data_IF_476047191049
#
_entry.id   IF_476047191049
#
_cell.length_a   1.000
_cell.length_b   1.000
_cell.length_c   1.000
_cell.angle_alpha   90.00
_cell.angle_beta   90.00
_cell.angle_gamma   90.00
#
_symmetry.space_group_name_H-M   'P 1'
#
loop_
_entity.id
_entity.type
_entity.pdbx_description
1 polymer ?
#
# COMPACT_ATOMS: atom_id res chain seq x y z
N UNK A 1 -47.89 -21.83 -51.75
CA UNK A 1 -47.87 -22.80 -50.41
C UNK A 1 -45.91 -22.88 -49.57
N UNK A 2 -45.78 -21.96 -49.54
CA UNK A 2 -45.48 -22.53 -47.44
C UNK A 2 -44.61 -24.08 -47.00
N UNK A 3 -43.02 -23.26 -46.71
CA UNK A 3 -42.71 -23.97 -45.65
C UNK A 3 -41.76 -22.87 -45.47
N UNK A 4 -41.11 -22.22 -44.51
CA UNK A 4 -41.73 -22.39 -43.48
C UNK A 4 -40.44 -22.30 -42.34
N UNK A 5 -40.11 -21.36 -41.80
CA UNK A 5 -38.75 -20.60 -40.43
C UNK A 5 -38.79 -22.10 -39.66
N UNK A 6 -37.43 -22.23 -39.40
CA UNK A 6 -36.91 -22.10 -37.89
C UNK A 6 -35.26 -22.20 -37.91
N UNK A 7 -35.29 -20.65 -37.74
CA UNK A 7 -33.78 -20.06 -37.21
C UNK A 7 -33.58 -19.92 -35.95
N UNK A 8 -32.81 -20.50 -35.10
CA UNK A 8 -32.28 -20.02 -33.53
C UNK A 8 -33.42 -20.04 -32.56
N UNK A 9 -33.34 -21.29 -31.54
CA UNK A 9 -33.39 -21.59 -30.32
C UNK A 9 -32.90 -22.78 -29.87
N UNK A 10 -31.95 -22.60 -29.58
CA UNK A 10 -30.93 -23.62 -28.57
C UNK A 10 -30.02 -22.45 -27.70
N UNK A 11 -30.61 -21.52 -27.12
CA UNK A 11 -30.14 -20.90 -25.87
C UNK A 11 -30.83 -21.35 -25.06
N UNK A 12 -30.77 -21.64 -23.67
CA UNK A 12 -31.74 -22.46 -22.43
C UNK A 12 -31.63 -23.12 -22.01
N UNK A 13 -30.08 -24.32 -21.82
CA UNK A 13 -30.38 -25.33 -20.71
C UNK A 13 -29.28 -25.82 -19.77
N UNK A 14 -28.80 -24.28 -19.75
CA UNK A 14 -27.03 -24.87 -18.75
C UNK A 14 -27.22 -23.63 -17.65
N UNK A 15 -28.37 -23.17 -16.75
CA UNK A 15 -28.23 -22.65 -15.66
C UNK A 15 -29.40 -23.20 -14.93
N UNK A 16 -29.20 -24.91 -14.48
CA UNK A 16 -30.01 -24.99 -13.08
C UNK A 16 -28.98 -25.95 -12.23
N UNK A 17 -28.68 -24.92 -11.01
CA UNK A 17 -27.86 -25.27 -10.58
C UNK A 17 -28.03 -23.91 -8.97
N UNK A 18 -29.26 -23.87 -9.35
CA UNK A 18 -30.21 -22.81 -8.29
C UNK A 18 -29.49 -22.95 -6.78
N UNK A 19 -28.07 -22.90 -6.12
CA UNK A 19 -28.05 -22.27 -5.16
C UNK A 19 -27.90 -20.80 -4.59
N UNK A 20 -28.22 -20.30 -3.88
CA UNK A 20 -28.78 -18.91 -3.79
C UNK A 20 -27.22 -18.66 -2.98
N UNK A 21 -26.40 -18.20 -4.41
CA UNK A 21 -25.02 -17.38 -3.73
C UNK A 21 -25.25 -16.06 -4.58
N UNK A 22 -24.99 -14.82 -3.44
CA UNK A 22 -24.97 -13.64 -3.75
C UNK A 22 -24.77 -13.23 -5.33
N UNK A 23 -25.51 -12.33 -5.77
CA UNK A 23 -24.83 -11.67 -7.01
C UNK A 23 -22.98 -11.38 -7.27
N UNK A 24 -22.69 -12.34 -7.64
CA UNK A 24 -20.92 -12.29 -8.27
C UNK A 24 -20.67 -11.01 -8.96
N UNK A 25 -19.96 -10.00 -9.21
CA UNK A 25 -19.51 -8.97 -9.84
C UNK A 25 -19.39 -9.34 -11.66
N UNK A 26 -18.41 -10.67 -11.36
CA UNK A 26 -18.29 -11.35 -12.59
C UNK A 26 -19.66 -12.05 -13.32
N UNK A 27 -20.67 -12.79 -12.56
CA UNK A 27 -22.03 -13.00 -13.19
C UNK A 27 -22.55 -12.21 -13.44
N UNK A 28 -22.70 -10.28 -13.09
CA UNK A 28 -23.42 -9.35 -13.65
C UNK A 28 -22.60 -9.06 -15.07
N UNK A 29 -21.36 -8.87 -14.86
CA UNK A 29 -20.57 -8.66 -15.71
C UNK A 29 -20.99 -9.40 -17.60
N UNK A 30 -20.45 -10.67 -17.25
CA UNK A 30 -21.28 -11.33 -18.25
C UNK A 30 -22.89 -11.05 -19.19
N UNK A 31 -23.78 -10.54 -17.97
CA UNK A 31 -24.80 -10.35 -18.43
C UNK A 31 -25.20 -9.02 -18.97
N UNK A 32 -24.04 -8.33 -18.06
CA UNK A 32 -24.04 -7.03 -19.24
C UNK A 32 -23.16 -6.83 -20.52
N UNK A 33 -22.08 -8.09 -20.54
CA UNK A 33 -21.74 -7.98 -21.62
C UNK A 33 -22.39 -8.70 -23.22
N UNK A 34 -23.23 -9.31 -22.31
CA UNK A 34 -24.41 -9.80 -23.94
C UNK A 34 -25.60 -8.84 -24.19
N UNK A 35 -25.69 -7.83 -23.03
CA UNK A 35 -27.05 -6.98 -23.27
C UNK A 35 -26.65 -6.00 -23.92
N UNK A 36 -25.23 -5.39 -23.70
CA UNK A 36 -24.61 -4.06 -23.62
C UNK A 36 -24.62 -3.99 -25.35
N UNK A 37 -25.21 -2.99 -26.56
CA UNK A 37 -25.02 -2.65 -27.65
C UNK A 37 -23.52 -2.60 -28.02
N UNK A 38 -22.84 -1.51 -27.13
CA UNK A 38 -21.50 -0.89 -26.74
C UNK A 38 -20.47 -2.11 -27.12
N UNK A 39 -20.83 -3.40 -26.93
CA UNK A 39 -20.07 -4.35 -26.62
C UNK A 39 -20.16 -5.23 -28.09
N UNK A 40 -18.78 -5.63 -28.58
CA UNK A 40 -19.11 -6.16 -30.14
C UNK A 40 -18.68 -7.08 -30.11
N UNK A 41 -19.92 -8.19 -31.32
CA UNK A 41 -19.80 -9.46 -31.43
C UNK A 41 -18.39 -10.23 -31.23
N UNK A 42 -17.48 -10.15 -31.69
CA UNK A 42 -16.20 -9.95 -31.72
C UNK A 42 -15.27 -10.09 -29.75
N UNK A 43 -15.54 -9.12 -29.57
CA UNK A 43 -15.05 -8.69 -28.14
C UNK A 43 -16.02 -9.65 -26.88
N UNK A 44 -17.62 -10.13 -27.38
CA UNK A 44 -18.30 -11.19 -27.15
C UNK A 44 -18.00 -12.66 -26.68
N UNK A 45 -17.77 -12.78 -28.33
CA UNK A 45 -17.12 -14.10 -28.61
C UNK A 45 -15.78 -14.36 -27.55
N UNK A 46 -14.95 -13.20 -27.39
CA UNK A 46 -13.60 -13.41 -27.04
C UNK A 46 -13.67 -13.71 -25.57
N UNK A 47 -14.39 -13.44 -24.89
CA UNK A 47 -15.11 -13.16 -22.94
C UNK A 47 -15.21 -14.08 -22.82
N UNK A 48 -16.61 -14.97 -23.97
CA UNK A 48 -17.05 -15.85 -23.51
C UNK A 48 -16.04 -17.19 -23.93
N UNK A 49 -14.79 -16.86 -24.43
CA UNK A 49 -14.03 -18.31 -25.16
C UNK A 49 -12.91 -17.81 -23.83
N UNK A 50 -12.14 -16.77 -23.84
CA UNK A 50 -11.56 -17.00 -22.75
C UNK A 50 -11.90 -17.21 -20.77
N UNK A 51 -13.39 -17.15 -20.96
CA UNK A 51 -13.57 -17.61 -19.92
C UNK A 51 -13.97 -19.22 -20.07
N UNK A 52 -14.17 -20.13 -20.85
CA UNK A 52 -14.18 -21.53 -21.13
C UNK A 52 -12.99 -22.23 -21.07
N UNK A 53 -11.80 -21.60 -21.39
CA UNK A 53 -10.32 -22.00 -21.49
C UNK A 53 -9.73 -21.21 -20.35
N UNK A 54 -10.58 -20.99 -19.54
CA UNK A 54 -9.66 -20.28 -17.79
C UNK A 54 -9.93 -21.53 -16.65
N UNK A 55 -9.09 -22.31 -16.44
CA UNK A 55 -8.85 -23.18 -15.36
C UNK A 55 -8.45 -22.16 -14.01
N UNK A 56 -9.39 -22.36 -13.39
CA UNK A 56 -8.93 -22.24 -11.47
C UNK A 56 -8.81 -20.52 -11.67
N UNK A 57 -9.41 -19.91 -12.53
CA UNK A 57 -9.13 -18.46 -12.96
C UNK A 57 -9.80 -17.88 -11.41
N UNK A 58 -8.70 -16.90 -10.50
CA UNK A 58 -9.33 -15.73 -9.73
C UNK A 58 -10.09 -14.81 -10.63
N UNK A 59 -11.41 -15.01 -10.21
CA UNK A 59 -12.32 -14.14 -10.78
C UNK A 59 -12.27 -12.65 -10.96
N UNK A 60 -11.51 -11.93 -9.68
CA UNK A 60 -11.21 -10.54 -9.91
C UNK A 60 -9.47 -10.36 -11.40
N UNK A 61 -9.11 -11.18 -10.74
CA UNK A 61 -8.10 -11.25 -12.05
C UNK A 61 -8.39 -11.35 -12.81
N UNK A 62 -9.34 -12.14 -13.72
CA UNK A 62 -9.94 -12.29 -14.69
C UNK A 62 -11.01 -10.98 -15.79
N UNK A 63 -11.65 -10.25 -14.43
CA UNK A 63 -12.48 -9.40 -15.07
C UNK A 63 -11.19 -8.12 -15.05
N UNK A 64 -10.42 -7.88 -14.09
CA UNK A 64 -9.07 -7.24 -14.71
C UNK A 64 -8.70 -7.10 -15.77
N UNK A 65 -7.94 -8.50 -16.22
CA UNK A 65 -7.81 -9.22 -17.96
C UNK A 65 -8.85 -8.59 -18.97
N UNK A 66 -9.94 -9.01 -18.70
CA UNK A 66 -11.00 -8.95 -19.98
C UNK A 66 -11.01 -7.24 -19.92
N UNK A 67 -10.96 -5.93 -18.80
CA UNK A 67 -11.28 -4.67 -19.20
C UNK A 67 -9.90 -4.38 -19.91
N UNK A 68 -9.00 -5.05 -19.94
CA UNK A 68 -7.87 -4.67 -20.89
C UNK A 68 -8.02 -4.85 -22.32
N UNK A 69 -8.88 -5.68 -22.88
CA UNK A 69 -9.31 -6.45 -24.20
C UNK A 69 -10.09 -5.37 -24.51
N UNK A 70 -11.44 -5.10 -23.68
CA UNK A 70 -12.35 -4.23 -24.10
C UNK A 70 -12.24 -2.68 -24.14
N UNK A 71 -10.99 -2.54 -23.48
CA UNK A 71 -10.79 -0.77 -22.95
C UNK A 71 -9.60 -0.84 -23.57
N UNK A 72 -8.51 -0.38 -24.68
CA UNK A 72 -7.50 -0.05 -24.69
C UNK A 72 -6.75 1.34 -24.28
N UNK A 73 -8.01 2.69 -23.94
CA UNK A 73 -7.83 3.40 -22.75
C UNK A 73 -7.50 2.78 -21.46
N UNK A 74 -7.93 1.71 -20.67
CA UNK A 74 -7.81 1.05 -19.64
C UNK A 74 -6.36 0.72 -19.94
N UNK A 75 -6.60 -0.17 -20.37
CA UNK A 75 -5.11 -0.94 -20.76
C UNK A 75 -3.90 -0.25 -20.66
N UNK A 76 -4.17 1.03 -21.41
CA UNK A 76 -2.97 2.11 -21.41
C UNK A 76 -2.69 2.96 -20.04
N UNK A 77 -3.94 2.77 -19.26
CA UNK A 77 -3.72 3.26 -17.70
C UNK A 77 -3.10 2.14 -16.88
N UNK A 78 -3.53 0.69 -16.55
CA UNK A 78 -3.17 -0.41 -15.93
C UNK A 78 -1.16 -0.57 -16.86
N UNK A 79 -1.27 -0.46 -18.12
CA UNK A 79 0.17 -0.62 -18.24
C UNK A 79 1.43 0.63 -17.68
N UNK A 80 0.67 1.51 -17.76
CA UNK A 80 1.07 2.73 -17.07
C UNK A 80 1.02 2.95 -15.12
N UNK A 81 0.41 2.16 -14.73
CA UNK A 81 -0.07 1.59 -13.34
C UNK A 81 1.58 0.80 -12.52
N UNK A 82 1.34 -0.47 -13.82
CA UNK A 82 2.48 -1.64 -13.53
C UNK A 82 3.37 -1.22 -14.11
N UNK A 83 3.88 -0.48 -14.76
CA UNK A 83 5.19 0.40 -15.40
C UNK A 83 5.71 0.87 -13.87
N UNK A 84 5.29 1.84 -13.07
CA UNK A 84 5.03 3.13 -12.13
C UNK A 84 5.07 4.32 -12.41
N UNK A 85 4.54 4.06 -13.79
CA UNK A 85 4.21 5.31 -13.83
C UNK A 85 2.64 6.18 -13.64
N UNK A 86 2.97 6.58 -11.94
CA UNK A 86 1.42 6.87 -11.21
C UNK A 86 1.26 8.08 -12.07
N UNK A 87 1.85 9.05 -12.46
CA UNK A 87 0.99 10.46 -13.51
C UNK A 87 0.44 10.24 -14.16
N UNK A 88 0.80 9.17 -15.09
CA UNK A 88 0.47 9.13 -16.32
C UNK A 88 -0.66 8.28 -16.15
N UNK A 89 -0.33 7.06 -15.54
CA UNK A 89 -1.96 6.34 -14.55
C UNK A 89 -3.16 7.43 -14.12
N UNK A 90 -2.86 8.28 -13.17
CA UNK A 90 -3.96 9.14 -12.99
C UNK A 90 -4.43 9.83 -14.18
N UNK A 91 -3.93 10.28 -14.58
CA UNK A 91 -4.11 11.24 -16.27
C UNK A 91 -5.56 10.58 -17.23
N UNK A 92 -4.60 8.98 -17.33
CA UNK A 92 -5.81 8.15 -18.26
C UNK A 92 -6.86 7.32 -17.44
N UNK A 93 -6.63 6.95 -16.28
CA UNK A 93 -8.02 6.93 -15.38
C UNK A 93 -8.70 7.56 -15.25
N UNK A 94 -8.09 9.41 -15.35
CA UNK A 94 -9.12 10.48 -14.82
C UNK A 94 -9.91 10.40 -15.83
N UNK A 95 -9.31 10.40 -17.32
CA UNK A 95 -10.27 10.49 -18.56
C UNK A 95 -11.64 9.24 -19.00
N UNK A 96 -11.53 8.30 -17.79
CA UNK A 96 -12.50 7.14 -17.88
C UNK A 96 -13.16 6.97 -16.67
N UNK A 97 -13.07 8.15 -15.69
CA UNK A 97 -14.50 8.17 -14.81
C UNK A 97 -15.98 8.59 -15.10
N UNK A 98 -16.01 8.61 -16.28
CA UNK A 98 -17.16 8.93 -16.75
C UNK A 98 -17.66 7.93 -18.13
N UNK A 99 -16.45 6.54 -18.15
CA UNK A 99 -16.87 6.02 -19.53
C UNK A 99 -18.75 5.51 -19.51
N UNK A 100 -19.45 5.16 -20.26
CA UNK A 100 -20.23 4.84 -20.50
C UNK A 100 -19.99 2.89 -20.11
N UNK A 101 -19.33 2.27 -20.26
CA UNK A 101 -19.22 1.02 -19.30
C UNK A 101 -18.81 1.14 -18.04
N UNK A 102 -20.15 1.04 -17.39
CA UNK A 102 -19.55 1.13 -16.05
C UNK A 102 -18.84 0.32 -15.24
N UNK A 103 -18.14 -1.13 -15.62
CA UNK A 103 -16.71 -1.54 -14.86
C UNK A 103 -15.96 -0.93 -15.40
N UNK A 104 -15.90 -0.27 -16.71
CA UNK A 104 -14.26 0.39 -17.00
C UNK A 104 -14.27 1.65 -15.74
N UNK A 105 -15.35 2.35 -15.82
CA UNK A 105 -15.44 3.38 -14.86
C UNK A 105 -15.33 3.21 -13.65
N UNK A 106 -15.63 1.87 -12.69
CA UNK A 106 -15.12 1.52 -11.55
C UNK A 106 -14.01 1.33 -11.58
N UNK A 107 -13.36 0.45 -12.45
CA UNK A 107 -12.19 -0.22 -12.54
C UNK A 107 -10.73 1.31 -12.34
N UNK A 108 -11.53 2.14 -13.15
CA UNK A 108 -10.50 3.41 -13.84
C UNK A 108 -10.37 3.86 -12.08
N UNK A 109 -10.99 4.09 -11.62
CA UNK A 109 -11.89 5.19 -10.30
C UNK A 109 -10.69 4.20 -9.29
N UNK A 110 -10.83 3.02 -9.22
CA UNK A 110 -10.09 2.07 -8.13
C UNK A 110 -8.69 2.37 -8.65
N UNK A 111 -8.30 2.13 -9.82
CA UNK A 111 -6.77 2.51 -10.33
C UNK A 111 -6.46 3.61 -9.49
N UNK A 112 -6.87 4.70 -10.13
CA UNK A 112 -6.55 6.17 -10.09
C UNK A 112 -6.49 6.58 -8.48
N UNK A 113 -7.36 5.68 -7.59
CA UNK A 113 -6.90 6.11 -6.37
C UNK A 113 -5.80 5.38 -5.64
N UNK A 114 -5.41 4.10 -6.48
CA UNK A 114 -4.50 3.41 -6.18
C UNK A 114 -2.66 4.41 -6.41
N UNK A 115 -2.97 4.76 -7.69
CA UNK A 115 -2.13 5.46 -7.88
C UNK A 115 -1.78 6.67 -6.96
N UNK A 116 -3.05 7.32 -6.52
CA UNK A 116 -2.78 8.63 -5.73
C UNK A 116 -2.33 8.40 -5.04
N UNK A 117 -2.57 7.27 -4.18
CA UNK A 117 -1.63 6.86 -2.58
C UNK A 117 -0.82 6.90 -2.89
N UNK A 118 -0.05 6.10 -4.09
CA UNK A 118 1.62 5.37 -4.36
C UNK A 118 1.98 7.02 -4.73
N UNK A 119 1.75 7.88 -5.00
CA UNK A 119 2.64 9.25 -4.88
C UNK A 119 2.00 9.82 -4.08
N UNK A 120 1.53 9.50 -2.62
CA UNK A 120 1.41 10.93 -1.51
C UNK A 120 0.23 11.29 -1.74
N UNK A 121 -0.48 11.48 -3.06
CA UNK A 121 -1.54 12.68 -2.88
C UNK A 121 -2.38 12.03 -2.03
N UNK A 122 -2.57 12.15 -0.90
CA UNK A 122 -3.66 11.70 0.10
C UNK A 122 -4.82 12.07 0.16
N UNK A 123 -4.94 13.89 -0.58
CA UNK A 123 -5.93 14.87 -0.76
C UNK A 123 -6.77 14.07 -1.98
N UNK A 124 -6.19 14.01 -2.97
CA UNK A 124 -6.81 13.58 -4.25
C UNK A 124 -7.70 12.53 -3.77
N UNK A 125 -6.56 11.41 -3.15
CA UNK A 125 -6.86 10.00 -3.24
C UNK A 125 -8.23 9.77 -2.39
N UNK A 126 -8.46 10.96 -1.27
CA UNK A 126 -9.63 10.85 -0.24
C UNK A 126 -10.95 10.97 -1.23
N UNK A 127 -10.77 12.18 -2.26
CA UNK A 127 -11.56 12.61 -2.95
C UNK A 127 -12.20 11.49 -4.06
N UNK A 128 -10.92 11.00 -4.75
CA UNK A 128 -11.40 9.97 -6.00
C UNK A 128 -12.22 9.00 -4.82
N UNK A 129 -11.74 8.28 -3.59
CA UNK A 129 -12.67 7.18 -2.71
C UNK A 129 -13.66 7.18 -2.25
N UNK A 130 -13.93 8.20 -1.48
CA UNK A 130 -15.23 9.33 -0.95
C UNK A 130 -16.25 9.22 -2.37
N UNK A 131 -15.80 9.24 -3.43
CA UNK A 131 -16.98 9.64 -4.61
C UNK A 131 -16.63 7.94 -5.12
N UNK A 132 -16.36 6.97 -5.25
CA UNK A 132 -16.19 5.04 -5.26
C UNK A 132 -17.20 4.96 -3.96
N UNK A 133 -17.36 5.52 -2.53
CA UNK A 133 -18.08 5.27 -1.52
C UNK A 133 -19.68 6.47 -1.70
N UNK A 134 -19.45 7.06 -2.28
CA UNK A 134 -20.97 7.94 -2.38
C UNK A 134 -22.25 6.94 -1.87
N UNK A 135 -22.16 6.30 -2.91
CA UNK A 135 -23.44 5.10 -2.55
C UNK A 135 -23.64 4.26 -1.92
N UNK A 136 -22.76 4.46 -0.60
CA UNK A 136 -22.31 3.13 0.74
C UNK A 136 -21.50 2.18 -0.38
N UNK A 137 -20.90 2.67 -1.21
CA UNK A 137 -20.09 2.09 -2.03
C UNK A 137 -20.66 0.41 -2.85
N UNK A 138 -21.70 0.75 -3.05
CA UNK A 138 -22.78 -0.20 -4.05
C UNK A 138 -22.73 -0.57 -5.33
N UNK A 139 -21.82 0.33 -5.77
CA UNK A 139 -21.30 0.43 -7.37
C UNK A 139 -19.87 -0.68 -6.77
N UNK A 140 -19.22 0.09 -6.04
CA UNK A 140 -17.91 -0.61 -6.17
C UNK A 140 -17.97 -2.59 -6.00
N UNK A 141 -19.17 -2.33 -5.11
CA UNK A 141 -19.09 -3.97 -4.51
C UNK A 141 -19.84 -4.90 -6.04
N UNK A 142 -20.65 -3.83 -6.77
CA UNK A 142 -21.37 -4.46 -7.69
C UNK A 142 -20.29 -4.43 -9.29
N UNK A 143 -19.58 -3.67 -9.08
CA UNK A 143 -18.88 -3.96 -10.24
C UNK A 143 -17.11 -4.34 -10.06
N UNK A 144 -17.06 -4.37 -9.24
CA UNK A 144 -15.44 -4.98 -8.87
C UNK A 144 -15.50 -5.46 -7.75
N UNK A 145 -14.43 -6.62 -7.30
CA UNK A 145 -14.05 -7.04 -6.18
C UNK A 145 -13.46 -6.52 -4.90
N UNK A 146 -13.12 -4.82 -5.06
CA UNK A 146 -12.41 -4.36 -4.25
C UNK A 146 -12.88 -3.59 -2.99
N UNK A 147 -14.21 -3.99 -2.87
CA UNK A 147 -14.66 -2.91 -1.97
C UNK A 147 -14.12 -3.01 -0.47
N UNK A 148 -13.36 -4.40 -0.36
CA UNK A 148 -12.42 -4.50 1.10
C UNK A 148 -11.22 -3.51 1.18
N UNK A 149 -10.61 -3.63 -0.15
CA UNK A 149 -9.63 -2.44 -0.43
C UNK A 149 -9.61 -1.54 -0.89
N UNK A 150 -11.07 -0.55 -1.41
CA UNK A 150 -11.32 0.64 -1.62
C UNK A 150 -11.72 1.08 0.19
N UNK A 151 -12.65 0.12 1.20
CA UNK A 151 -12.47 0.92 2.52
C UNK A 151 -11.43 0.76 3.43
N UNK A 152 -9.78 -0.43 2.71
CA UNK A 152 -9.14 0.44 3.65
C UNK A 152 -8.37 1.23 3.27
N UNK A 153 -7.98 1.35 1.86
CA UNK A 153 -7.23 2.83 1.26
C UNK A 153 -7.40 3.93 1.98
N UNK A 154 -9.39 3.83 2.11
CA UNK A 154 -10.00 5.04 3.05
C UNK A 154 -9.64 5.52 4.29
N UNK A 155 -9.10 4.48 4.93
CA UNK A 155 -8.82 4.66 6.16
C UNK A 155 -7.39 4.84 6.47
N UNK A 156 -6.56 4.32 5.22
CA UNK A 156 -4.82 4.75 5.37
C UNK A 156 -5.37 6.40 4.85
N UNK A 157 -5.85 6.96 3.85
CA UNK A 157 -5.95 8.53 4.05
C UNK A 157 -5.92 9.04 5.12
N UNK A 158 -6.90 8.57 5.95
CA UNK A 158 -7.15 9.30 7.38
C UNK A 158 -6.11 9.00 8.21
N UNK A 159 -5.28 8.02 8.36
CA UNK A 159 -4.25 8.34 9.21
C UNK A 159 -3.22 8.61 8.41
N UNK A 160 -2.76 9.33 7.50
CA UNK A 160 -2.10 10.03 6.74
C UNK A 160 -2.35 11.05 7.02
N UNK A 161 -3.68 11.49 7.23
CA UNK A 161 -4.13 13.26 7.45
C UNK A 161 -4.30 13.49 9.10
N UNK A 162 -3.38 12.66 9.67
CA UNK A 162 -3.40 12.44 11.07
C UNK A 162 -4.91 12.72 11.73
N UNK A 163 -6.00 12.05 10.97
CA UNK A 163 -7.37 11.93 11.97
C UNK A 163 -7.73 10.57 12.45
N UNK A 164 -6.48 10.32 13.45
CA UNK A 164 -6.58 9.43 14.15
C UNK A 164 -7.84 8.49 14.33
N UNK A 165 -8.31 9.15 15.28
CA UNK A 165 -9.86 9.19 16.05
C UNK A 165 -11.18 8.71 15.46
N UNK A 166 -11.24 9.18 14.00
CA UNK A 166 -12.22 8.43 12.92
C UNK A 166 -11.15 7.57 12.53
N UNK A 167 -10.42 7.50 12.21
CA UNK A 167 -8.83 6.21 11.20
C UNK A 167 -8.98 4.75 12.20
N UNK A 168 -9.45 4.95 13.51
CA UNK A 168 -9.73 4.28 14.51
C UNK A 168 -11.02 3.48 14.29
N UNK A 169 -12.10 4.29 14.90
CA UNK A 169 -13.33 3.92 14.83
C UNK A 169 -13.87 2.78 13.25
N UNK A 170 -13.02 3.87 12.05
CA UNK A 170 -13.38 2.91 10.54
C UNK A 170 -12.34 1.50 10.70
N UNK A 171 -11.23 1.67 11.07
CA UNK A 171 -10.33 0.37 11.11
C UNK A 171 -11.08 -0.72 11.82
N UNK A 172 -11.93 -0.55 13.08
CA UNK A 172 -12.96 -1.67 12.92
C UNK A 172 -14.19 -1.90 12.76
N UNK A 173 -14.77 -0.81 12.05
CA UNK A 173 -15.81 -0.86 11.20
C UNK A 173 -15.35 -1.85 9.89
N UNK A 174 -14.19 -2.12 9.81
CA UNK A 174 -13.48 -2.81 8.67
C UNK A 174 -13.12 -3.97 8.91
N UNK A 175 -12.84 -4.05 9.76
CA UNK A 175 -12.34 -5.44 10.46
C UNK A 175 -13.28 -6.34 10.04
N UNK A 176 -14.43 -6.01 11.09
CA UNK A 176 -15.82 -6.32 11.24
C UNK A 176 -16.77 -6.34 10.01
N UNK A 177 -16.82 -5.55 9.06
CA UNK A 177 -17.67 -5.33 7.68
C UNK A 177 -17.07 -6.65 6.74
N UNK A 178 -15.26 -6.51 6.57
CA UNK A 178 -14.45 -7.39 5.86
C UNK A 178 -13.77 -8.77 7.00
N UNK A 179 -14.43 -9.59 7.27
CA UNK A 179 -13.63 -10.42 8.26
C UNK A 179 -13.24 -11.70 7.29
N UNK A 180 -13.29 -11.56 5.86
CA UNK A 180 -12.69 -12.82 4.76
C UNK A 180 -11.82 -11.46 3.41
N UNK A 181 -11.42 -10.22 3.97
CA UNK A 181 -10.67 -9.73 3.10
C UNK A 181 -9.04 -10.34 2.84
N UNK A 182 -8.55 -9.98 2.32
CA UNK A 182 -7.40 -10.47 1.80
C UNK A 182 -6.22 -10.12 2.68
N UNK A 183 -5.54 -11.65 2.95
CA UNK A 183 -5.14 -11.66 4.88
C UNK A 183 -3.83 -10.23 4.60
N UNK A 184 -3.08 -9.63 3.55
CA UNK A 184 -2.62 -8.62 4.13
C UNK A 184 -3.36 -7.52 4.12
N UNK A 185 -4.27 -7.60 4.45
CA UNK A 185 -4.73 -6.09 4.77
C UNK A 185 -5.54 -6.47 6.21
N UNK A 186 -5.88 -7.49 6.92
CA UNK A 186 -6.40 -7.79 7.50
C UNK A 186 -5.67 -7.53 8.85
N UNK A 187 -4.14 -8.09 8.50
CA UNK A 187 -2.66 -7.82 9.17
C UNK A 187 -2.61 -6.61 9.28
N UNK A 188 -2.38 -5.62 7.93
CA UNK A 188 -1.84 -4.42 8.06
C UNK A 188 -3.04 -3.62 8.62
N UNK A 189 -4.54 -3.63 9.26
CA UNK A 189 -5.54 -3.04 9.63
C UNK A 189 -5.46 -2.84 11.11
N UNK A 190 -4.82 -4.47 11.30
CA UNK A 190 -4.56 -4.88 13.03
C UNK A 190 -3.76 -4.18 13.45
N UNK A 191 -2.13 -4.31 12.30
CA UNK A 191 -1.24 -3.19 13.08
C UNK A 191 -1.59 -1.69 13.04
N UNK A 192 -2.03 -1.19 12.65
CA UNK A 192 -2.36 0.36 12.31
C UNK A 192 -2.85 0.52 13.46
N UNK A 193 -4.27 -0.59 13.88
CA UNK A 193 -4.97 -0.19 14.58
C UNK A 193 -4.28 -0.24 16.68
N UNK A 194 -3.42 -1.57 16.65
CA UNK A 194 -2.26 -1.73 17.93
C UNK A 194 -1.44 0.02 17.90
N UNK A 195 -0.91 0.35 16.72
CA UNK A 195 -0.41 1.53 16.53
C UNK A 195 -1.49 2.80 16.88
N UNK A 196 -2.46 3.17 16.58
CA UNK A 196 -3.13 3.83 16.88
C UNK A 196 -3.16 4.03 18.09
N UNK A 197 -3.97 2.82 18.88
CA UNK A 197 -3.31 2.36 20.48
C UNK A 197 -2.73 3.07 21.19
N UNK A 198 -1.59 2.55 20.73
CA UNK A 198 -0.12 2.82 21.75
C UNK A 198 0.13 4.09 21.65
N UNK A 199 -0.37 4.72 20.72
CA UNK A 199 0.25 6.41 19.97
C UNK A 199 -0.15 7.22 22.04
N UNK A 200 1.40 7.79 22.21
CA UNK A 200 1.46 8.66 23.02
C UNK A 200 1.42 9.88 22.60
N UNK A 201 0.73 10.90 23.00
CA UNK A 201 0.59 12.20 22.53
C UNK A 201 1.69 13.15 23.15
N UNK A 202 2.22 13.91 22.45
CA UNK A 202 3.33 14.77 23.33
C UNK A 202 4.81 14.00 23.63
N UNK A 203 5.19 13.18 22.79
CA UNK A 203 6.20 12.26 22.48
C UNK A 203 6.54 12.77 20.82
N UNK A 204 8.10 12.02 21.07
CA UNK A 204 8.58 12.22 19.41
C UNK A 204 7.96 11.67 18.68
N UNK A 205 7.28 10.43 18.38
CA UNK A 205 6.37 9.89 17.73
C UNK A 205 5.39 11.03 16.85
N UNK A 206 4.56 11.72 17.94
CA UNK A 206 3.97 12.74 17.60
C UNK A 206 4.63 13.80 16.45
N UNK A 207 5.65 14.55 16.94
CA UNK A 207 6.75 15.35 15.79
C UNK A 207 6.81 14.45 14.73
N UNK A 208 7.30 13.64 14.41
CA UNK A 208 7.39 12.36 13.40
C UNK A 208 6.60 12.31 12.68
N UNK A 209 5.09 11.95 13.31
CA UNK A 209 3.92 12.30 12.22
C UNK A 209 3.36 13.55 11.51
N UNK A 210 3.54 14.94 12.27
CA UNK A 210 3.52 15.95 12.05
C UNK A 210 4.77 16.69 10.79
N UNK A 211 6.09 15.94 10.89
CA UNK A 211 6.78 16.22 9.84
C UNK A 211 6.40 15.50 9.06
N UNK A 212 5.87 14.32 8.83
CA UNK A 212 5.45 13.44 7.66
C UNK A 212 4.24 13.86 7.11
N UNK A 213 3.70 14.47 7.74
CA UNK A 213 2.71 15.00 7.15
C UNK A 213 2.95 16.24 6.09
N UNK A 214 3.37 17.16 7.08
CA UNK A 214 3.78 18.63 6.28
C UNK A 214 4.50 18.16 5.00
N UNK A 215 5.39 17.40 4.85
CA UNK A 215 6.19 16.62 3.61
C UNK A 215 5.73 16.39 2.83
N UNK A 216 4.65 15.07 2.68
CA UNK A 216 3.58 15.40 1.36
C UNK A 216 2.65 16.26 1.03
N UNK A 217 2.64 17.34 2.18
CA UNK A 217 2.10 18.36 1.52
C UNK A 217 2.44 19.32 0.69
N UNK A 218 3.89 19.60 1.12
CA UNK A 218 4.57 20.42 -0.02
C UNK A 218 5.11 19.54 -0.78
N UNK A 219 5.34 18.32 -1.24
CA UNK A 219 5.85 17.45 -2.47
C UNK A 219 4.46 18.04 -3.13
N UNK A 220 3.35 17.78 -2.67
CA UNK A 220 2.59 17.91 -3.34
C UNK A 220 2.18 19.65 -3.89
N UNK A 221 2.96 20.58 -3.40
CA UNK A 221 2.75 22.21 -3.61
C UNK A 221 1.77 22.80 -3.05
N UNK A 222 1.41 22.33 -1.86
CA UNK A 222 0.63 23.06 -0.54
C UNK A 222 1.08 22.61 0.52
N UNK A 223 1.66 24.03 0.62
CA UNK A 223 1.98 25.11 1.97
C UNK A 223 1.09 26.28 2.58
N UNK A 224 -0.43 25.62 2.76
CA UNK A 224 -1.04 26.18 3.05
C UNK A 224 -1.18 26.23 4.35
N UNK A 225 -1.89 27.28 5.40
CA UNK A 225 -2.23 27.51 6.40
C UNK A 225 -1.89 26.57 7.68
N UNK A 226 -3.00 25.00 7.43
CA UNK A 226 -2.67 24.13 7.84
C UNK A 226 -1.91 23.68 7.99
N UNK A 227 -0.75 23.62 6.91
CA UNK A 227 0.79 22.87 7.42
C UNK A 227 1.48 23.48 7.46
N UNK A 228 1.17 25.21 7.74
CA UNK A 228 2.04 25.77 8.69
C UNK A 228 2.22 25.55 9.64
N UNK A 229 0.92 25.28 10.51
CA UNK A 229 -0.02 25.12 11.94
C UNK A 229 0.87 23.88 12.20
N UNK A 230 0.88 22.75 11.75
CA UNK A 230 1.34 21.80 11.66
C UNK A 230 3.02 21.67 11.88
N UNK A 231 3.56 22.52 11.50
CA UNK A 231 4.93 22.67 11.30
C UNK A 231 5.21 23.22 12.41
N UNK A 232 4.52 24.85 12.96
CA UNK A 232 5.09 25.21 14.08
C UNK A 232 4.54 24.47 15.69
N UNK A 233 3.72 23.11 15.57
CA UNK A 233 3.40 22.65 16.19
C UNK A 233 4.52 21.64 16.87
N UNK A 234 5.38 20.68 15.60
CA UNK A 234 5.92 20.07 15.68
C UNK A 234 7.22 20.39 15.99
N UNK A 235 7.72 21.98 15.84
CA UNK A 235 9.15 22.54 16.74
C UNK A 235 8.50 23.06 17.71
N UNK A 236 7.29 23.16 18.54
CA UNK A 236 7.50 23.88 19.84
C UNK A 236 6.84 22.69 20.53
N UNK A 237 6.88 21.27 19.95
CA UNK A 237 6.98 20.44 21.17
C UNK A 237 8.25 19.51 20.96
N UNK A 238 9.22 19.71 19.53
CA UNK A 238 10.67 19.04 19.92
C UNK A 238 11.39 20.21 20.69
N UNK A 239 11.49 21.83 20.62
CA UNK A 239 11.27 22.65 22.31
C UNK A 239 10.96 21.85 23.75
N UNK A 240 10.15 21.87 23.53
CA UNK A 240 9.78 21.18 24.61
C UNK A 240 10.41 20.11 25.66
N UNK A 241 10.77 18.89 24.26
CA UNK A 241 11.12 17.70 24.43
C UNK A 241 12.53 17.88 24.78
N UNK A 242 13.20 18.74 23.95
CA UNK A 242 14.61 19.32 24.30
C UNK A 242 14.41 19.60 26.00
N UNK A 243 13.89 20.86 26.47
CA UNK A 243 13.46 21.17 27.25
C UNK A 243 13.25 20.18 28.86
N UNK A 244 12.39 19.21 28.38
CA UNK A 244 12.25 18.21 29.13
C UNK A 244 13.63 17.01 29.62
N UNK A 245 14.03 17.13 28.69
CA UNK A 245 15.37 16.31 28.33
C UNK A 245 16.61 17.04 29.28
N UNK A 246 16.83 18.35 28.84
CA UNK A 246 17.86 18.97 29.63
C UNK A 246 17.76 19.19 31.45
N UNK A 247 16.25 19.11 31.73
CA UNK A 247 16.03 18.92 32.99
C UNK A 247 16.04 17.91 33.62
N UNK A 248 15.92 16.77 32.87
CA UNK A 248 16.33 15.35 33.52
C UNK A 248 17.83 15.15 33.87
N UNK A 249 18.89 15.71 33.14
CA UNK A 249 20.27 15.84 32.93
C UNK A 249 20.73 16.47 34.25
N UNK A 250 20.00 17.26 34.54
CA UNK A 250 20.48 18.46 35.76
C UNK A 250 19.97 17.62 36.92
N UNK A 251 18.84 16.80 36.89
CA UNK A 251 18.44 16.16 38.14
C UNK A 251 18.78 14.91 38.11
N UNK A 252 19.28 14.50 38.02
CA UNK A 252 20.03 13.25 37.78
C UNK A 252 21.60 13.31 38.37
N UNK A 253 22.20 14.45 37.74
CA UNK A 253 23.75 14.93 38.51
C UNK A 253 23.24 15.21 40.10
N UNK A 254 22.33 15.47 40.59
CA UNK A 254 21.72 16.04 41.83
C UNK A 254 21.59 14.90 42.77
N UNK A 255 21.55 13.81 42.46
CA UNK A 255 21.25 12.76 43.17
C UNK A 255 22.42 11.57 43.52
N UNK A 256 23.80 12.50 43.23
CA UNK A 256 25.19 11.78 43.78
C UNK A 256 25.20 12.05 44.76
N UNK A 257 24.65 12.11 46.29
CA UNK A 257 25.59 11.86 46.97
C UNK A 257 26.09 11.17 47.64
N UNK A 258 27.26 10.69 48.37
CA UNK A 258 27.73 9.67 48.59
C UNK A 258 28.00 9.30 50.10
N UNK A 259 26.92 8.60 50.71
CA UNK A 259 26.83 8.10 51.70
C UNK A 259 27.05 6.50 51.69
N UNK A 260 28.53 6.50 52.43
CA UNK A 260 29.25 5.00 52.78
C UNK A 260 28.77 3.83 52.84
N UNK A 261 29.95 2.94 52.66
CA UNK A 261 30.14 1.50 52.87
C UNK A 261 30.61 0.70 51.98
N UNK A 262 32.03 0.50 52.49
CA UNK A 262 33.04 -0.66 52.08
C UNK A 262 32.90 -1.62 50.81
N UNK A 263 33.81 -1.28 50.43
CA UNK A 263 34.45 -2.24 49.66
C UNK A 263 35.94 -2.08 48.90
N UNK A 264 36.90 -2.43 48.99
CA UNK A 264 38.28 -2.31 48.97
C UNK A 264 38.54 -2.70 47.33
N UNK A 265 39.37 -1.70 46.71
CA UNK A 265 39.53 -2.19 45.16
C UNK A 265 39.65 -0.91 44.46
N UNK A 266 40.50 -0.24 43.32
CA UNK A 266 40.63 0.33 42.26
C UNK A 266 40.85 1.97 42.35
N UNK A 267 41.74 2.72 42.48
CA UNK A 267 42.45 4.04 42.17
C UNK A 267 40.71 5.08 41.82
N UNK A 268 39.79 5.44 41.93
CA UNK A 268 39.48 6.43 41.43
C UNK A 268 39.99 7.94 41.64
N UNK A 269 40.18 8.74 40.85
CA UNK A 269 40.55 10.26 41.37
C UNK A 269 39.97 11.26 42.18
N UNK A 270 40.40 11.38 43.01
CA UNK A 270 38.69 12.12 44.46
C UNK A 270 39.15 13.43 43.93
N UNK A 271 39.66 14.56 42.67
CA UNK A 271 39.23 15.66 42.51
C UNK A 271 39.29 15.82 41.13
N UNK A 272 37.75 17.14 40.76
CA UNK A 272 38.44 17.28 39.62
C UNK A 272 39.24 18.09 38.94
N UNK A 273 39.29 17.90 38.00
CA UNK A 273 40.56 18.80 37.47
C UNK A 273 39.74 20.02 37.16
N UNK A 274 41.18 21.24 37.20
CA UNK A 274 40.45 22.81 36.98
C UNK A 274 40.10 23.02 35.17
N UNK A 275 40.62 21.99 34.43
CA UNK A 275 40.52 22.33 33.17
C UNK A 275 40.21 21.04 32.48
N UNK A 276 39.29 21.38 31.52
CA UNK A 276 39.01 19.98 31.11
C UNK A 276 39.94 19.69 29.57
N UNK A 277 41.06 19.20 30.29
CA UNK A 277 41.87 18.30 29.22
C UNK A 277 41.52 16.94 28.75
N UNK A 278 41.96 16.43 27.73
CA UNK A 278 41.91 15.32 27.80
C UNK A 278 42.96 14.41 28.34
N UNK A 279 42.78 13.38 29.10
CA UNK A 279 43.74 12.34 29.76
C UNK A 279 45.00 12.12 28.43
N UNK A 280 46.19 12.53 29.20
CA UNK A 280 47.19 11.93 27.69
C UNK A 280 47.55 10.78 28.42
N UNK A 281 46.72 9.66 27.75
CA UNK A 281 47.23 8.10 27.14
C UNK A 281 46.67 8.03 25.96
N UNK A 282 47.72 7.11 25.19
CA UNK A 282 47.77 6.74 23.78
C UNK A 282 46.41 5.92 23.16
N UNK A 283 45.19 6.56 23.25
CA UNK A 283 44.54 5.66 22.16
C UNK A 283 44.91 5.53 21.17
N UNK A 284 44.87 3.98 20.76
CA UNK A 284 44.90 3.92 19.02
C UNK A 284 43.66 3.54 18.92
N UNK A 285 43.06 3.92 17.94
CA UNK A 285 41.97 3.80 17.36
C UNK A 285 42.03 2.50 16.67
N UNK A 286 41.40 1.57 17.25
CA UNK A 286 41.17 0.02 16.84
C UNK A 286 40.67 -0.11 15.44
N UNK A 287 41.21 -0.50 14.54
CA UNK A 287 40.24 -0.33 13.51
C UNK A 287 39.28 -0.78 13.40
N UNK A 288 37.96 0.40 12.59
CA UNK A 288 36.40 -0.11 12.81
C UNK A 288 36.86 -0.77 11.38
N UNK A 289 36.02 -1.93 11.65
CA UNK A 289 35.26 -2.91 10.61
C UNK A 289 34.50 -1.94 9.59
N UNK A 290 34.69 -1.28 8.23
CA UNK A 290 33.83 -0.99 7.43
C UNK A 290 32.42 -2.38 7.84
N UNK A 291 31.64 -1.55 7.99
CA UNK A 291 30.07 -2.08 7.64
C UNK A 291 30.31 -2.10 6.41
N UNK A 292 30.47 -3.54 5.42
CA UNK A 292 30.21 -4.14 4.39
C UNK A 292 28.94 -3.10 3.76
N UNK A 293 28.71 -2.17 2.90
CA UNK A 293 27.52 -2.07 2.72
C UNK A 293 27.55 -3.11 1.08
N UNK A 294 26.74 -4.49 1.66
CA UNK A 294 26.57 -5.41 0.23
C UNK A 294 25.90 -5.05 -0.60
N UNK A 295 26.17 -5.02 -1.57
CA UNK A 295 25.70 -4.72 -2.83
C UNK A 295 24.38 -5.78 -2.72
N UNK A 296 22.56 -5.79 -3.72
CA UNK A 296 22.06 -6.60 -3.75
C UNK A 296 22.69 -7.89 -4.74
N UNK A 297 23.41 -7.53 -5.52
CA UNK A 297 23.54 -8.36 -6.35
C UNK A 297 25.08 -9.16 -6.06
N UNK A 298 25.77 -8.74 -5.11
CA UNK A 298 26.93 -9.89 -4.32
C UNK A 298 26.34 -10.33 -3.84
N UNK A 299 25.41 -10.32 -2.58
CA UNK A 299 25.08 -11.20 -1.55
C UNK A 299 23.82 -12.09 -2.41
N UNK A 300 23.48 -12.06 -3.35
CA UNK A 300 22.73 -13.18 -4.39
C UNK A 300 23.84 -13.91 -4.74
N UNK A 301 24.93 -13.61 -5.64
CA UNK A 301 26.45 -13.97 -6.28
C UNK A 301 26.37 -15.40 -5.17
N UNK A 302 26.64 -14.79 -3.41
CA UNK A 302 27.68 -15.41 -2.60
C UNK A 302 26.26 -16.44 -1.98
N UNK A 303 25.33 -16.47 -2.63
CA UNK A 303 24.22 -17.55 -1.63
C UNK A 303 24.34 -18.88 -2.20
N UNK A 304 24.03 -19.84 -1.13
CA UNK A 304 24.18 -21.16 -1.53
C UNK A 304 23.05 -21.74 -2.56
N UNK A 305 23.09 -22.68 -3.62
CA UNK A 305 21.93 -22.47 -4.75
C UNK A 305 20.80 -23.16 -4.36
N UNK A 306 21.11 -23.96 -2.86
CA UNK A 306 19.38 -24.76 -2.68
C UNK A 306 18.61 -23.49 -1.93
N UNK A 307 19.09 -22.59 -1.25
CA UNK A 307 18.84 -21.38 -0.67
C UNK A 307 18.07 -20.07 -1.85
N UNK A 308 18.85 -20.32 -2.84
CA UNK A 308 18.19 -19.32 -4.18
C UNK A 308 17.06 -19.84 -4.30
N UNK A 309 16.93 -21.39 -5.21
CA UNK A 309 15.52 -21.77 -5.47
C UNK A 309 14.76 -21.63 -4.76
N UNK A 310 14.67 -21.85 -3.34
CA UNK A 310 13.66 -21.64 -2.13
C UNK A 310 13.14 -20.49 -2.43
N UNK A 311 14.09 -19.03 -2.65
CA UNK A 311 13.59 -17.43 -2.39
C UNK A 311 12.79 -17.58 -3.94
N UNK A 312 13.34 -18.44 -5.01
CA UNK A 312 12.66 -18.42 -6.22
C UNK A 312 11.54 -19.15 -6.06
N UNK A 313 11.49 -20.07 -5.69
CA UNK A 313 9.76 -20.55 -5.74
C UNK A 313 8.81 -20.30 -4.78
N UNK A 314 9.51 -19.43 -3.41
CA UNK A 314 8.82 -18.61 -2.86
C UNK A 314 8.37 -17.56 -3.55
N UNK A 315 9.14 -16.69 -4.53
CA UNK A 315 8.75 -15.70 -5.53
C UNK A 315 7.75 -15.92 -6.64
N UNK A 316 8.12 -17.21 -6.89
CA UNK A 316 7.33 -17.95 -8.01
C UNK A 316 5.80 -17.81 -7.65
N UNK A 317 5.42 -18.58 -6.29
CA UNK A 317 4.15 -18.89 -5.77
C UNK A 317 3.56 -17.29 -5.39
N UNK A 318 3.94 -16.78 -5.28
CA UNK A 318 3.49 -14.82 -4.35
C UNK A 318 3.83 -13.64 -5.67
N UNK A 319 4.33 -13.80 -7.11
CA UNK A 319 4.36 -12.52 -8.09
C UNK A 319 3.13 -13.47 -9.24
N UNK A 320 2.51 -12.64 -10.33
CA UNK A 320 1.71 -12.45 -11.49
C UNK A 320 3.03 -13.09 -11.89
N UNK A 321 2.29 -13.81 -13.23
CA UNK A 321 2.85 -14.77 -14.01
C UNK A 321 3.74 -14.06 -15.24
N UNK A 322 3.30 -12.43 -15.10
CA UNK A 322 3.80 -11.27 -16.44
C UNK A 322 5.45 -10.51 -15.56
N UNK A 323 5.97 -11.05 -14.33
CA UNK A 323 6.78 -10.32 -13.82
C UNK A 323 7.85 -11.45 -14.03
N UNK A 324 7.79 -12.40 -14.23
CA UNK A 324 8.56 -14.01 -14.42
C UNK A 324 10.04 -13.42 -15.21
N UNK A 325 9.33 -12.82 -16.55
CA UNK A 325 10.49 -12.78 -17.56
C UNK A 325 11.52 -11.38 -17.41
N UNK A 326 11.18 -10.45 -16.41
CA UNK A 326 11.54 -9.18 -16.21
C UNK A 326 12.48 -9.55 -14.65
N UNK A 327 12.25 -10.22 -14.13
CA UNK A 327 13.05 -10.59 -12.78
C UNK A 327 14.00 -11.22 -13.26
N UNK A 328 14.09 -12.73 -14.26
CA UNK A 328 14.61 -13.36 -14.72
C UNK A 328 16.03 -12.56 -15.44
N UNK A 329 15.04 -11.61 -16.35
CA UNK A 329 16.59 -10.53 -17.22
C UNK A 329 17.75 -9.46 -16.22
N UNK A 330 16.69 -9.35 -15.45
CA UNK A 330 17.19 -8.71 -14.09
C UNK A 330 18.48 -9.24 -13.48
N UNK A 331 18.08 -10.21 -13.15
CA UNK A 331 18.94 -11.18 -12.60
C UNK A 331 20.19 -12.27 -13.16
N UNK A 332 19.69 -12.35 -14.40
CA UNK A 332 20.63 -12.59 -15.47
C UNK A 332 21.72 -11.16 -15.98
N UNK A 333 21.03 -10.35 -16.09
CA UNK A 333 21.90 -9.02 -16.29
C UNK A 333 23.17 -8.93 -14.82
N UNK A 334 22.14 -8.84 -13.31
CA UNK A 334 23.39 -8.82 -12.45
C UNK A 334 24.27 -9.91 -12.09
N UNK A 335 24.11 -11.21 -12.92
CA UNK A 335 25.42 -12.38 -12.67
C UNK A 335 25.99 -12.28 -13.82
N UNK A 336 25.88 -10.90 -14.98
CA UNK A 336 27.05 -11.03 -15.46
C UNK A 336 28.13 -9.77 -15.22
N UNK A 337 27.66 -8.74 -14.68
CA UNK A 337 28.35 -7.91 -14.59
C UNK A 337 29.55 -8.43 -13.02
N UNK A 338 30.89 -8.11 -13.21
CA UNK A 338 31.99 -8.88 -12.66
C UNK A 338 32.49 -8.29 -11.36
#
# INVERSE_FOLDING_TARGET
>A
MRRGQARYLVLCSLMTGAAAFGQSPLREFFEFVNTDESVSAGQRAFVAQAWSECNDCDEASFLTEVLTLISPAFRAGLDAYDAGRMAECVAQMSGLLADPNPYVAAYAALYKAKAEVDVNDVVAARKTIDALLADAGKRVARYTYAKAEVDFLRVYCLVQDLQFAQAEVELLAFLDRHPQAPQRLIVSANQMLAELRNRQAGRIGEVTDLMNYAAGRLENKDAGQTVQERQAKAIALLDKLIEEAEQRERNSQQSQNPSGGGGSGSQAPSTPMPDSQLPQGASRPGALREARRANPGEMWGAMPPAEREQILQALQDTFPRRYRRLVEQYYEQLAKEP
#
